data_IF_583273487545
#
_entry.id   IF_583273487545
#
_cell.length_a   1.000
_cell.length_b   1.000
_cell.length_c   1.000
_cell.angle_alpha   90.00
_cell.angle_beta   90.00
_cell.angle_gamma   90.00
#
_symmetry.space_group_name_H-M   'P 1'
#
loop_
_entity.id
_entity.type
_entity.pdbx_description
1 polymer ?
#
# COMPACT_ATOMS: atom_id res chain seq x y z
N UNK A 1 -30.90 26.92 8.87
CA UNK A 1 -29.76 26.27 8.15
C UNK A 1 -28.77 26.94 8.55
N UNK A 2 -28.37 26.03 9.60
CA UNK A 2 -26.70 26.14 10.46
C UNK A 2 -25.93 25.51 9.11
N UNK A 3 -25.18 26.07 8.76
CA UNK A 3 -24.09 25.69 7.74
C UNK A 3 -22.91 25.19 9.38
N UNK A 4 -22.43 23.91 9.31
CA UNK A 4 -21.64 23.29 10.10
C UNK A 4 -20.42 23.67 9.42
N UNK A 5 -19.53 24.68 10.31
CA UNK A 5 -18.04 25.19 9.77
C UNK A 5 -17.74 24.24 9.03
N UNK A 6 -16.48 24.56 8.23
CA UNK A 6 -15.83 23.89 7.43
C UNK A 6 -14.61 22.98 7.82
N UNK A 7 -14.37 23.43 9.13
CA UNK A 7 -13.77 23.43 10.31
C UNK A 7 -14.06 21.58 11.09
N UNK A 8 -15.55 21.30 10.71
CA UNK A 8 -15.73 19.94 11.46
C UNK A 8 -15.78 18.80 10.38
N UNK A 9 -15.53 18.76 9.25
CA UNK A 9 -15.44 17.72 8.24
C UNK A 9 -13.82 17.59 8.15
N UNK A 10 -13.35 16.33 8.12
CA UNK A 10 -12.07 15.73 8.20
C UNK A 10 -11.46 16.63 6.77
N UNK A 11 -10.17 16.61 6.33
CA UNK A 11 -9.83 17.08 4.64
C UNK A 11 -10.01 15.68 3.84
N UNK A 12 -10.53 15.97 2.81
CA UNK A 12 -10.34 14.49 1.68
C UNK A 12 -9.46 14.41 1.45
N UNK A 13 -9.70 12.64 1.87
CA UNK A 13 -8.75 11.41 1.72
C UNK A 13 -7.00 11.22 1.31
N UNK A 14 -7.93 12.11 -0.48
CA UNK A 14 -6.39 13.00 -0.91
C UNK A 14 -5.68 13.57 -0.15
N UNK A 15 -6.26 14.80 -0.08
CA UNK A 15 -5.63 15.94 0.99
C UNK A 15 -4.97 15.65 1.70
N UNK A 16 -5.47 14.80 2.74
CA UNK A 16 -4.51 14.24 4.00
C UNK A 16 -3.55 13.48 3.57
N UNK A 17 -3.16 12.51 2.15
CA UNK A 17 -2.40 11.98 1.39
C UNK A 17 -1.32 12.72 0.53
N UNK A 18 -1.43 13.63 1.06
CA UNK A 18 -0.91 14.64 -0.55
C UNK A 18 0.48 14.62 -0.53
N UNK A 19 1.07 14.08 0.58
CA UNK A 19 2.68 13.89 0.59
C UNK A 19 3.53 12.31 -0.09
N UNK A 20 2.45 11.40 0.80
CA UNK A 20 2.50 10.16 0.30
C UNK A 20 2.30 10.02 -0.97
N UNK A 21 1.70 10.66 -1.66
CA UNK A 21 0.66 10.82 -3.16
C UNK A 21 2.08 11.09 -4.00
N UNK A 22 2.65 12.32 -3.48
CA UNK A 22 3.43 12.65 -4.58
C UNK A 22 5.06 11.64 -4.13
N UNK A 23 5.45 11.51 -2.86
CA UNK A 23 6.27 10.56 -2.79
C UNK A 23 6.01 9.21 -3.47
N UNK A 24 5.11 8.85 -3.43
CA UNK A 24 4.73 7.47 -4.39
C UNK A 24 4.92 8.12 -6.00
N UNK A 25 4.29 8.79 -6.75
CA UNK A 25 4.93 9.35 -7.74
C UNK A 25 6.21 9.54 -7.95
N UNK A 26 6.54 10.24 -7.19
CA UNK A 26 8.39 10.47 -7.64
C UNK A 26 9.04 8.94 -7.51
N UNK A 27 8.28 8.12 -6.26
CA UNK A 27 9.32 6.78 -6.51
C UNK A 27 8.52 5.57 -8.21
N UNK A 28 7.54 5.87 -8.53
CA UNK A 28 7.44 5.35 -9.99
C UNK A 28 8.25 6.29 -11.21
N UNK A 29 8.66 7.52 -11.07
CA UNK A 29 9.21 7.99 -11.98
C UNK A 29 11.06 7.90 -11.93
N UNK A 30 11.36 7.55 -10.50
CA UNK A 30 12.39 6.90 -10.08
C UNK A 30 12.92 5.94 -10.59
N UNK A 31 12.11 5.00 -10.34
CA UNK A 31 11.99 3.10 -11.11
C UNK A 31 12.36 3.57 -12.67
N UNK A 32 11.86 4.03 -13.38
CA UNK A 32 11.50 4.10 -14.75
C UNK A 32 12.72 4.81 -15.35
N UNK A 33 13.39 6.26 -14.39
CA UNK A 33 14.48 6.40 -14.99
C UNK A 33 15.41 5.75 -14.39
N UNK A 34 15.93 4.77 -13.57
CA UNK A 34 17.33 3.81 -13.45
C UNK A 34 16.66 2.52 -14.18
N UNK A 35 15.47 2.22 -14.49
CA UNK A 35 15.61 1.22 -15.43
C UNK A 35 16.13 1.73 -16.68
N UNK A 36 15.37 3.07 -17.33
CA UNK A 36 15.67 3.56 -18.84
C UNK A 36 17.44 3.57 -19.12
N UNK A 37 17.97 4.03 -17.52
CA UNK A 37 19.60 3.95 -18.03
C UNK A 37 20.29 3.15 -17.90
N UNK A 38 20.14 1.71 -17.81
CA UNK A 38 19.79 0.58 -17.98
C UNK A 38 19.89 0.11 -19.35
N UNK A 39 18.48 0.23 -19.98
CA UNK A 39 18.55 -0.04 -20.96
C UNK A 39 18.92 0.93 -22.07
N UNK A 40 18.46 2.43 -21.89
CA UNK A 40 19.61 3.75 -23.22
C UNK A 40 20.95 2.82 -23.25
N UNK A 41 22.11 2.33 -22.42
CA UNK A 41 22.94 1.79 -22.19
C UNK A 41 22.97 0.65 -23.34
N UNK A 42 22.57 -0.29 -23.02
CA UNK A 42 22.34 -1.97 -23.81
C UNK A 42 21.90 -1.26 -25.40
N UNK A 43 21.12 -0.06 -25.31
CA UNK A 43 20.06 -0.36 -26.58
C UNK A 43 21.30 0.57 -27.85
N UNK A 44 21.88 1.22 -27.41
CA UNK A 44 23.31 2.06 -27.46
C UNK A 44 24.18 1.26 -28.29
N UNK A 45 24.04 0.10 -27.36
CA UNK A 45 25.59 -0.71 -28.03
C UNK A 45 25.72 -1.08 -29.39
N UNK A 46 26.73 -1.53 -30.26
CA UNK A 46 26.96 -1.87 -31.33
C UNK A 46 26.26 -3.31 -31.46
N UNK A 47 25.76 -3.88 -32.35
CA UNK A 47 25.54 -5.53 -32.11
C UNK A 47 26.69 -6.75 -32.22
N UNK A 48 27.84 -6.00 -32.26
CA UNK A 48 28.67 -6.95 -32.39
C UNK A 48 29.86 -7.05 -31.03
N UNK A 49 28.51 -6.27 -30.23
CA UNK A 49 29.90 -5.85 -28.85
C UNK A 49 29.00 -6.46 -27.95
N UNK A 50 29.74 -7.99 -27.67
CA UNK A 50 29.38 -8.92 -26.45
C UNK A 50 29.90 -8.51 -25.30
N UNK A 51 30.33 -7.61 -24.28
CA UNK A 51 30.58 -7.01 -22.85
C UNK A 51 30.25 -5.90 -23.01
N UNK A 52 29.23 -5.34 -22.16
CA UNK A 52 28.87 -3.97 -21.90
C UNK A 52 28.88 -3.71 -20.37
N UNK A 53 29.69 -2.60 -20.10
CA UNK A 53 29.69 -2.44 -18.49
C UNK A 53 28.73 -1.67 -18.62
N UNK A 54 27.52 -2.26 -18.04
CA UNK A 54 26.32 -1.45 -17.19
C UNK A 54 26.23 -1.53 -15.52
N UNK A 55 25.75 -0.25 -15.36
CA UNK A 55 26.03 -0.19 -14.07
C UNK A 55 24.41 -0.25 -13.55
N UNK A 56 23.71 -1.34 -12.21
CA UNK A 56 22.59 -0.87 -11.88
C UNK A 56 22.35 -0.31 -10.54
N UNK A 57 23.60 0.62 -10.34
CA UNK A 57 23.49 1.79 -8.87
C UNK A 57 22.48 2.59 -9.10
N UNK A 58 21.61 2.77 -10.28
CA UNK A 58 20.60 3.90 -9.80
C UNK A 58 19.21 2.84 -9.57
N UNK A 59 19.35 1.67 -9.93
CA UNK A 59 18.17 0.98 -9.52
C UNK A 59 18.24 0.68 -8.08
N UNK A 60 19.65 0.30 -7.75
CA UNK A 60 20.06 -0.44 -6.30
C UNK A 60 19.74 0.88 -5.33
N UNK A 61 19.91 2.16 -5.72
CA UNK A 61 19.73 3.33 -5.15
C UNK A 61 18.43 3.58 -4.62
N UNK A 62 17.26 3.55 -5.45
CA UNK A 62 15.76 3.69 -5.14
C UNK A 62 15.64 2.32 -4.91
N UNK A 63 15.99 1.35 -4.63
CA UNK A 63 16.30 -0.17 -3.56
C UNK A 63 15.93 0.42 -2.21
N UNK A 64 16.95 1.05 -2.03
CA UNK A 64 17.51 1.63 -0.41
C UNK A 64 16.79 3.18 -0.16
N UNK A 65 16.24 3.88 -0.73
CA UNK A 65 15.66 4.89 -0.52
C UNK A 65 14.27 5.06 -0.27
N UNK A 66 13.24 3.97 -1.17
CA UNK A 66 11.87 4.13 -1.39
C UNK A 66 11.10 3.62 -0.19
N UNK A 67 11.85 3.31 1.19
CA UNK A 67 11.10 2.70 2.07
C UNK A 67 11.03 4.19 2.94
N UNK A 68 11.72 4.65 3.45
CA UNK A 68 12.26 5.54 4.52
C UNK A 68 11.93 7.11 3.98
N UNK A 69 11.76 7.58 2.42
CA UNK A 69 11.03 8.21 1.48
C UNK A 69 9.20 8.15 2.00
N UNK A 70 9.12 7.18 1.64
CA UNK A 70 7.61 6.50 2.15
C UNK A 70 7.03 7.16 3.39
N UNK A 71 7.74 6.37 4.42
CA UNK A 71 7.46 6.55 6.12
C UNK A 71 7.59 8.08 6.39
N UNK A 72 8.90 9.19 5.80
CA UNK A 72 8.69 10.26 5.90
C UNK A 72 7.52 11.11 5.47
N UNK A 73 7.40 10.95 4.34
CA UNK A 73 5.84 11.37 3.39
C UNK A 73 4.69 11.00 4.23
N UNK A 74 4.30 10.17 4.84
CA UNK A 74 3.43 9.62 5.91
C UNK A 74 3.32 10.21 6.99
N UNK A 75 4.63 10.37 7.89
CA UNK A 75 4.93 10.94 9.09
C UNK A 75 4.61 12.53 9.13
N UNK A 76 4.89 13.18 7.68
CA UNK A 76 4.67 14.41 7.36
C UNK A 76 3.22 15.15 7.66
N UNK A 77 2.40 14.36 6.36
CA UNK A 77 1.06 14.40 6.66
C UNK A 77 0.34 13.60 7.38
N UNK A 78 0.37 13.05 8.86
CA UNK A 78 -0.12 12.76 9.98
C UNK A 78 0.12 13.95 11.02
N UNK A 79 1.27 14.67 10.59
CA UNK A 79 1.70 16.00 11.74
C UNK A 79 1.00 17.10 11.05
N UNK A 80 1.03 16.90 9.58
CA UNK A 80 -0.03 18.39 9.26
C UNK A 80 -1.45 18.44 9.58
N UNK A 81 -2.30 16.77 10.05
CA UNK A 81 -3.32 16.67 9.93
C UNK A 81 -3.81 15.98 11.04
N UNK A 82 -3.66 16.27 12.25
CA UNK A 82 -3.45 15.92 13.84
C UNK A 82 -5.13 15.66 14.21
N UNK A 83 -5.81 16.31 14.05
CA UNK A 83 -7.38 16.09 14.40
C UNK A 83 -8.13 14.95 13.61
N UNK A 84 -7.60 15.33 12.02
CA UNK A 84 -8.14 14.32 11.61
C UNK A 84 -7.16 12.58 12.11
N UNK A 85 -6.66 12.37 12.14
CA UNK A 85 -5.42 11.35 12.58
C UNK A 85 -6.07 10.75 13.73
N UNK A 86 -6.33 11.79 14.95
CA UNK A 86 -6.68 11.56 16.21
C UNK A 86 -8.29 10.88 16.07
N UNK A 87 -9.11 11.41 14.80
CA UNK A 87 -10.78 10.86 14.87
C UNK A 87 -10.41 9.62 14.14
N UNK A 88 -9.15 9.09 13.40
CA UNK A 88 -9.15 7.92 12.57
C UNK A 88 -8.87 7.15 13.70
N UNK A 89 -8.02 6.87 14.11
CA UNK A 89 -7.56 6.06 15.26
C UNK A 89 -8.51 5.94 16.08
N UNK A 90 -9.35 6.72 16.52
CA UNK A 90 -10.70 6.26 17.49
C UNK A 90 -11.53 5.60 16.64
N UNK A 91 -11.72 5.65 15.60
CA UNK A 91 -12.24 4.84 14.78
C UNK A 91 -12.03 3.99 14.92
N UNK A 92 -10.85 3.54 14.03
CA UNK A 92 -9.86 2.00 13.78
C UNK A 92 -9.91 1.51 15.65
N UNK A 93 -9.81 1.97 16.64
CA UNK A 93 -9.98 1.39 18.14
C UNK A 93 -11.00 1.18 18.18
N UNK A 94 -12.24 1.59 17.92
CA UNK A 94 -14.01 1.30 18.11
C UNK A 94 -14.21 -0.15 16.98
N UNK A 95 -13.71 0.15 15.58
CA UNK A 95 -13.60 -1.28 14.52
C UNK A 95 -12.72 -2.38 15.07
N UNK A 96 -11.47 -2.21 15.27
CA UNK A 96 -10.52 -3.18 15.79
C UNK A 96 -11.85 -4.11 17.28
N UNK A 97 -12.00 -3.49 18.13
CA UNK A 97 -12.76 -4.20 19.26
C UNK A 97 -13.48 -4.72 18.41
N UNK A 98 -14.58 -4.32 17.70
CA UNK A 98 -15.47 -5.30 16.88
C UNK A 98 -15.14 -6.59 16.30
N UNK A 99 -13.85 -6.00 15.55
CA UNK A 99 -13.71 -7.28 14.82
C UNK A 99 -13.14 -8.36 16.11
N UNK A 100 -12.51 -7.81 16.95
CA UNK A 100 -11.77 -8.89 18.31
C UNK A 100 -12.88 -9.56 18.48
N UNK A 101 -14.45 -9.19 18.79
CA UNK A 101 -15.32 -9.30 19.27
C UNK A 101 -15.94 -10.90 18.72
N UNK A 102 -15.63 -10.63 16.84
CA UNK A 102 -16.44 -11.00 15.76
C UNK A 102 -15.72 -12.60 15.85
N UNK A 103 -14.35 -12.27 16.09
CA UNK A 103 -13.05 -13.62 16.12
C UNK A 103 -13.54 -14.27 17.32
N UNK A 104 -13.52 -14.08 18.70
CA UNK A 104 -13.90 -14.66 19.42
C UNK A 104 -14.96 -15.60 19.40
N UNK A 105 -16.50 -14.72 18.95
CA UNK A 105 -17.53 -15.34 18.50
C UNK A 105 -17.20 -16.51 17.48
N UNK A 106 -16.63 -16.45 16.46
CA UNK A 106 -16.32 -17.51 15.73
C UNK A 106 -15.76 -18.64 16.44
N UNK A 107 -14.36 -18.34 17.02
CA UNK A 107 -13.66 -19.44 17.97
C UNK A 107 -14.58 -20.37 19.06
N UNK A 108 -15.21 -19.33 19.42
CA UNK A 108 -16.72 -20.28 20.01
C UNK A 108 -17.59 -21.33 19.77
N UNK A 109 -18.12 -20.79 18.24
CA UNK A 109 -18.37 -22.06 17.32
C UNK A 109 -18.06 -22.89 16.57
N UNK A 110 -16.83 -22.43 16.18
CA UNK A 110 -15.86 -22.97 15.39
C UNK A 110 -15.07 -24.99 16.41
N UNK A 111 -15.09 -24.45 17.67
CA UNK A 111 -14.39 -25.57 18.61
C UNK A 111 -12.87 -25.46 18.50
N UNK A 112 -12.33 -26.48 19.03
CA UNK A 112 -10.98 -26.15 19.57
C UNK A 112 -10.13 -26.82 18.62
N UNK A 113 -9.44 -26.41 18.23
CA UNK A 113 -8.13 -26.81 16.73
C UNK A 113 -8.33 -28.01 16.88
N UNK A 114 -8.70 -28.37 16.10
CA UNK A 114 -7.91 -30.04 15.45
C UNK A 114 -6.58 -29.98 15.08
N UNK A 115 -5.32 -30.50 15.47
CA UNK A 115 -4.05 -30.33 15.21
C UNK A 115 -3.17 -29.75 15.35
N UNK A 116 -2.79 -29.50 16.83
CA UNK A 116 -1.22 -29.12 16.81
C UNK A 116 -0.84 -27.57 16.88
N UNK A 117 -1.76 -26.55 15.76
CA UNK A 117 -1.51 -25.36 15.42
C UNK A 117 -1.67 -24.46 16.75
N UNK A 118 -0.94 -23.00 16.73
CA UNK A 118 -1.58 -22.27 17.37
C UNK A 118 -2.45 -21.70 16.36
N UNK A 119 -3.94 -21.40 17.64
CA UNK A 119 -4.73 -20.69 16.53
C UNK A 119 -4.31 -19.40 17.38
N UNK A 120 -4.93 -18.37 16.14
CA UNK A 120 -4.28 -16.60 16.21
C UNK A 120 -5.35 -16.35 17.13
N UNK A 121 -4.95 -15.55 18.16
CA UNK A 121 -5.54 -14.80 19.02
C UNK A 121 -6.71 -13.49 18.46
N UNK A 122 -7.84 -13.36 19.25
CA UNK A 122 -8.93 -12.40 18.15
C UNK A 122 -8.08 -11.43 17.90
N UNK A 123 -7.48 -10.65 18.44
CA UNK A 123 -6.67 -9.69 17.72
C UNK A 123 -5.32 -9.85 17.04
N UNK A 124 -4.91 -10.93 16.60
CA UNK A 124 -4.65 -11.45 15.57
C UNK A 124 -5.37 -11.47 14.92
N UNK A 125 -6.62 -12.80 14.59
CA UNK A 125 -7.78 -13.03 13.64
C UNK A 125 -8.04 -11.10 13.43
N UNK A 126 -8.07 -10.31 14.37
CA UNK A 126 -8.92 -9.13 13.87
C UNK A 126 -7.80 -8.24 12.92
N UNK A 127 -6.98 -8.57 12.71
CA UNK A 127 -5.82 -7.66 12.17
C UNK A 127 -5.33 -8.55 11.22
N UNK A 128 -5.17 -9.62 11.11
CA UNK A 128 -5.35 -10.81 9.39
C UNK A 128 -6.56 -10.26 8.43
N UNK A 129 -8.07 -10.00 9.70
CA UNK A 129 -9.05 -9.94 8.54
C UNK A 129 -9.02 -8.18 7.96
N UNK A 130 -8.34 -7.32 8.68
CA UNK A 130 -8.15 -6.25 7.86
C UNK A 130 -6.91 -5.96 6.79
N UNK A 131 -6.15 -6.83 6.82
CA UNK A 131 -4.97 -7.46 5.85
C UNK A 131 -5.63 -7.74 5.05
N UNK A 132 -6.67 -8.95 4.91
CA UNK A 132 -7.51 -9.59 3.95
C UNK A 132 -8.15 -8.65 3.40
N UNK A 133 -8.73 -7.78 4.25
CA UNK A 133 -9.55 -6.99 3.37
C UNK A 133 -9.12 -6.03 2.16
N UNK A 134 -7.95 -5.49 2.89
CA UNK A 134 -6.90 -4.91 2.09
C UNK A 134 -6.56 -5.42 0.65
N UNK A 135 -5.86 -6.38 1.24
CA UNK A 135 -5.60 -7.00 -0.20
C UNK A 135 -6.35 -7.84 -1.06
N UNK A 136 -7.54 -8.09 -0.40
CA UNK A 136 -8.96 -8.10 -1.40
C UNK A 136 -9.09 -6.84 -2.62
N UNK A 137 -9.62 -5.57 -1.58
CA UNK A 137 -9.48 -4.63 -2.30
C UNK A 137 -8.57 -4.17 -3.43
N UNK A 138 -7.22 -4.15 -2.89
CA UNK A 138 -6.11 -3.70 -3.73
C UNK A 138 -6.11 -4.65 -4.83
N UNK A 139 -6.22 -5.49 -4.93
CA UNK A 139 -6.78 -7.02 -5.94
C UNK A 139 -7.73 -6.28 -7.09
N UNK A 140 -8.90 -6.48 -6.65
CA UNK A 140 -9.66 -6.36 -7.29
C UNK A 140 -9.88 -4.48 -8.15
N UNK A 141 -9.07 -3.88 -7.13
CA UNK A 141 -9.16 -2.35 -7.70
C UNK A 141 -8.50 -2.33 -9.07
N UNK A 142 -7.26 -3.43 -9.51
CA UNK A 142 -6.27 -3.16 -10.39
C UNK A 142 -7.36 -3.64 -11.40
N UNK A 143 -8.07 -4.41 -11.12
CA UNK A 143 -8.63 -5.07 -12.40
C UNK A 143 -9.98 -4.43 -13.10
N UNK A 144 -11.04 -4.16 -11.79
CA UNK A 144 -12.43 -3.34 -11.60
C UNK A 144 -12.43 -2.35 -10.61
N UNK A 145 -12.08 -1.57 -10.49
CA UNK A 145 -12.53 -0.05 -9.69
C UNK A 145 -13.82 0.06 -8.99
N UNK A 146 -14.95 -0.19 -9.94
CA UNK A 146 -15.72 -0.14 -9.44
C UNK A 146 -16.40 -1.30 -8.85
N UNK A 147 -16.25 -2.57 -8.84
CA UNK A 147 -16.56 -3.22 -7.88
C UNK A 147 -15.35 -3.60 -6.47
N UNK A 148 -14.06 -2.93 -7.01
CA UNK A 148 -13.64 -2.55 -5.44
C UNK A 148 -14.16 -1.76 -4.42
N UNK A 149 -14.92 -0.36 -5.45
CA UNK A 149 -15.42 0.23 -4.59
C UNK A 149 -16.70 -0.22 -3.56
N UNK A 150 -17.76 -1.26 -4.68
CA UNK A 150 -18.75 -2.11 -4.19
C UNK A 150 -17.83 -2.85 -3.04
N UNK A 151 -17.16 -3.68 -2.91
CA UNK A 151 -16.64 -4.29 -1.95
C UNK A 151 -16.04 -3.58 -0.87
N UNK A 152 -15.60 -2.50 -0.76
CA UNK A 152 -15.30 -1.40 0.41
C UNK A 152 -16.39 -1.42 1.03
N UNK A 153 -17.57 -0.99 0.07
CA UNK A 153 -18.97 -0.89 1.03
C UNK A 153 -19.67 -2.03 1.39
N UNK A 154 -19.70 -2.84 0.98
CA UNK A 154 -19.83 -4.38 1.37
C UNK A 154 -19.35 -4.85 2.76
N UNK A 155 -17.57 -4.69 2.76
CA UNK A 155 -16.99 -5.31 3.76
C UNK A 155 -17.40 -4.55 5.18
N UNK A 156 -17.70 -3.05 4.82
CA UNK A 156 -17.84 -2.11 5.93
C UNK A 156 -19.63 -1.76 6.22
N UNK A 157 -20.35 -2.71 5.75
CA UNK A 157 -21.82 -2.73 6.15
C UNK A 157 -21.78 -2.99 7.49
N UNK A 158 -20.89 -4.24 8.26
CA UNK A 158 -21.26 -5.17 9.31
C UNK A 158 -20.83 -4.05 10.53
N UNK A 159 -19.97 -2.67 10.05
CA UNK A 159 -19.40 -1.87 10.95
C UNK A 159 -18.13 -2.85 11.41
N UNK A 160 -17.82 -3.66 11.53
CA UNK A 160 -15.79 -4.08 12.27
C UNK A 160 -15.19 -3.76 11.16
N UNK A 161 -15.49 -2.96 10.10
CA UNK A 161 -14.44 -2.25 9.27
C UNK A 161 -14.52 -1.05 9.11
N UNK A 162 -14.10 -0.54 8.54
CA UNK A 162 -13.98 1.46 8.03
C UNK A 162 -14.06 1.66 7.25
N UNK A 163 -14.52 2.03 6.26
CA UNK A 163 -13.93 2.31 4.25
C UNK A 163 -12.41 3.01 4.47
N UNK A 164 -12.78 4.02 4.75
CA UNK A 164 -10.88 4.39 5.34
C UNK A 164 -10.05 3.78 5.95
N UNK A 165 -10.07 2.57 6.44
CA UNK A 165 -9.32 1.53 7.20
C UNK A 165 -8.71 0.68 6.28
N UNK A 166 -9.83 -0.11 5.65
CA UNK A 166 -9.83 -0.92 3.98
C UNK A 166 -8.62 -0.28 3.36
N UNK A 167 -9.01 0.78 2.62
CA UNK A 167 -8.25 1.65 1.81
C UNK A 167 -6.51 1.88 2.55
N UNK A 168 -6.83 2.30 3.39
CA UNK A 168 -5.52 2.39 4.45
C UNK A 168 -4.24 1.01 3.96
N UNK A 169 -5.56 0.06 4.56
CA UNK A 169 -4.61 -1.50 4.08
C UNK A 169 -4.42 -1.78 2.97
N UNK A 170 -4.91 -1.25 2.23
CA UNK A 170 -5.10 -1.71 0.66
C UNK A 170 -3.63 -0.74 -0.08
N UNK A 171 -3.88 0.32 0.11
CA UNK A 171 -2.61 1.31 0.26
C UNK A 171 -1.00 0.53 0.31
N UNK A 172 -1.63 0.22 1.49
CA UNK A 172 -0.30 -0.57 2.36
C UNK A 172 0.08 -1.75 1.91
N UNK A 173 -0.40 -2.74 1.38
CA UNK A 173 -0.33 -3.50 0.78
C UNK A 173 0.17 -3.63 -0.72
N UNK A 174 -0.22 -2.44 -1.06
CA UNK A 174 0.62 -1.91 -2.71
C UNK A 174 1.59 -1.41 -2.76
N UNK A 175 1.72 -1.01 -1.42
CA UNK A 175 3.23 -0.07 -1.13
C UNK A 175 4.19 -1.86 -0.59
N UNK A 176 3.87 -1.95 0.15
CA UNK A 176 4.21 -3.79 0.45
C UNK A 176 4.88 -4.20 -0.98
N UNK A 177 4.11 -4.83 -1.13
CA UNK A 177 4.24 -5.56 -2.91
C UNK A 177 5.07 -4.44 -3.82
N UNK A 178 5.21 -3.85 -4.02
CA UNK A 178 6.01 -2.79 -4.74
C UNK A 178 7.79 -2.41 -4.06
N UNK A 179 7.39 -2.35 -2.68
CA UNK A 179 9.02 -2.29 -2.12
C UNK A 179 9.62 -3.91 -1.88
N UNK A 180 9.07 -4.88 -1.52
CA UNK A 180 9.24 -6.33 -1.92
C UNK A 180 9.81 -6.71 -3.49
N UNK A 181 9.35 -5.99 -4.34
CA UNK A 181 9.41 -5.99 -5.73
C UNK A 181 11.29 -5.36 -5.94
N UNK A 182 11.44 -4.28 -5.84
CA UNK A 182 12.60 -3.33 -5.30
C UNK A 182 13.45 -4.36 -4.97
N UNK A 183 13.14 -4.81 -3.50
CA UNK A 183 14.50 -5.89 -2.58
C UNK A 183 15.21 -6.63 -3.55
N UNK A 184 14.31 -6.97 -4.22
CA UNK A 184 14.91 -8.34 -5.65
C UNK A 184 15.81 -7.60 -6.18
N UNK A 185 16.11 -6.27 -6.80
CA UNK A 185 17.11 -5.20 -6.91
C UNK A 185 17.91 -5.58 -6.49
N UNK A 186 18.35 -5.69 -5.44
CA UNK A 186 19.75 -5.95 -4.34
C UNK A 186 20.53 -7.12 -4.78
N UNK A 187 19.72 -8.12 -5.47
CA UNK A 187 19.94 -9.73 -5.28
C UNK A 187 20.00 -10.21 -6.82
N UNK A 188 19.64 -9.25 -7.77
CA UNK A 188 20.45 -9.30 -9.09
C UNK A 188 21.82 -9.33 -9.62
N UNK A 189 22.22 -10.40 -10.24
CA UNK A 189 23.47 -10.63 -11.06
C UNK A 189 23.52 -10.05 -12.08
N UNK A 190 22.62 -9.31 -12.68
CA UNK A 190 22.61 -8.81 -14.41
C UNK A 190 21.66 -7.48 -14.04
N UNK A 191 22.10 -6.60 -14.53
CA UNK A 191 22.17 -5.25 -14.74
C UNK A 191 20.56 -5.10 -15.36
N UNK A 192 20.55 -5.84 -16.25
CA UNK A 192 18.79 -6.38 -17.32
C UNK A 192 17.78 -6.23 -15.91
N UNK A 193 18.13 -7.94 -15.23
CA UNK A 193 17.18 -7.80 -14.33
C UNK A 193 16.86 -7.07 -13.31
N UNK A 194 17.99 -6.52 -12.82
CA UNK A 194 17.57 -4.97 -11.64
C UNK A 194 16.99 -4.18 -12.21
N UNK A 195 17.19 -4.02 -13.67
CA UNK A 195 16.39 -3.01 -14.18
C UNK A 195 14.44 -3.28 -14.36
N UNK A 196 14.38 -4.50 -15.17
CA UNK A 196 13.16 -5.18 -14.89
C UNK A 196 12.48 -5.47 -13.56
N UNK A 197 13.20 -5.85 -12.62
CA UNK A 197 12.57 -5.66 -10.84
C UNK A 197 12.44 -3.88 -10.75
N UNK A 198 12.94 -2.96 -11.08
CA UNK A 198 12.99 -1.83 -10.76
C UNK A 198 10.93 -1.27 -11.69
N UNK A 199 11.06 -1.58 -12.74
CA UNK A 199 9.53 -1.19 -13.62
C UNK A 199 8.95 -1.92 -12.83
N UNK A 200 9.13 -3.42 -12.52
CA UNK A 200 8.28 -4.35 -11.84
C UNK A 200 7.02 -3.77 -10.54
N UNK A 201 8.04 -3.23 -9.88
CA UNK A 201 7.57 -2.10 -8.99
C UNK A 201 6.67 -0.86 -8.85
N UNK A 202 7.17 -0.23 -10.30
CA UNK A 202 5.94 0.50 -10.61
C UNK A 202 4.63 0.39 -10.80
N UNK A 203 4.07 -0.50 -11.29
CA UNK A 203 2.62 -1.01 -10.98
C UNK A 203 1.64 -0.94 -9.77
N UNK A 204 2.69 -1.38 -8.94
CA UNK A 204 2.05 -1.44 -7.32
C UNK A 204 2.43 0.05 -6.76
N UNK A 205 3.28 1.06 -6.98
CA UNK A 205 3.80 2.10 -6.40
C UNK A 205 2.12 3.11 -7.05
N UNK A 206 1.59 2.93 -8.29
CA UNK A 206 0.55 3.50 -9.53
C UNK A 206 -0.58 3.08 -8.79
N UNK A 207 -0.75 2.22 -8.38
CA UNK A 207 -2.03 1.32 -7.63
C UNK A 207 -1.90 1.84 -6.20
N UNK A 208 -1.01 1.87 -5.52
CA UNK A 208 -0.51 2.54 -4.03
C UNK A 208 -1.70 4.46 -4.19
N UNK A 209 -1.18 5.45 -5.45
CA UNK A 209 -1.14 6.38 -5.82
C UNK A 209 -2.82 6.40 -5.72
N UNK A 210 -3.53 5.57 -6.47
CA UNK A 210 -4.95 5.44 -6.56
C UNK A 210 -5.59 5.21 -5.40
N UNK A 211 -4.87 4.14 -4.61
CA UNK A 211 -6.07 4.00 -3.70
C UNK A 211 -5.79 4.86 -2.48
N UNK A 212 -4.71 5.46 -2.08
CA UNK A 212 -4.53 6.41 -1.35
C UNK A 212 -4.86 8.00 -1.34
N UNK A 213 -5.39 8.00 -2.42
CA UNK A 213 -6.36 9.33 -3.55
C UNK A 213 -7.27 9.26 -3.75
N UNK A 214 -8.33 8.27 -3.44
CA UNK A 214 -9.97 7.93 -3.79
C UNK A 214 -10.61 8.08 -2.50
N UNK A 215 -11.62 9.11 -3.05
CA UNK A 215 -12.44 9.42 -1.83
C UNK A 215 -13.82 8.70 -2.42
N UNK A 216 -14.47 7.65 -1.51
CA UNK A 216 -15.94 7.19 -1.34
C UNK A 216 -16.73 7.78 -1.25
N UNK A 217 -16.95 9.04 -1.90
CA UNK A 217 -18.54 9.65 -1.91
C UNK A 217 -19.85 8.68 -2.56
#
# INVERSE_FOLDING_TARGET
>A
MTTIPDQLNPPARRRRNARLLLALAELVGACAEAAAEVYRTIAAAPPTQQALKVSPLACVQVSYTAAPLLEAARQEDDVRWPNAVARERAQSLHAHAARCAVARATDFLEGPAVLGVPVPTAEQGAAMALAEAGSEVAALWRDDPEQAVARVRELAAGGELVPDEILDAATEDAVTIGLLALQGVRGAAEPSIAAERCLGAVPYFALAVTLAGVDLD
#
